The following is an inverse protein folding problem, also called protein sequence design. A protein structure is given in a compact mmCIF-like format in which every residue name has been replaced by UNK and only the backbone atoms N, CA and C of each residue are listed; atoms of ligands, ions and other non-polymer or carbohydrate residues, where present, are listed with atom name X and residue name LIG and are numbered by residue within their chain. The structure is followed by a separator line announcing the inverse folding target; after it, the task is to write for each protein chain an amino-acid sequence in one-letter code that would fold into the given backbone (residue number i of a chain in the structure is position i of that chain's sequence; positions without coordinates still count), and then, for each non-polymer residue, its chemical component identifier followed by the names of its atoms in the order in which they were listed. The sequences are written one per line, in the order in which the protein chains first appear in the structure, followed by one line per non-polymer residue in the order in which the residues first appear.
data_IF_694066994918
#
_entry.id   IF_694066994918
#
_cell.length_a   1.000
_cell.length_b   1.000
_cell.length_c   1.000
_cell.angle_alpha   90.00
_cell.angle_beta   90.00
_cell.angle_gamma   90.00
#
_symmetry.space_group_name_H-M   'P 1'
#
loop_
_entity.id
_entity.type
_entity.pdbx_description
1 polymer ?
#
# COMPACT_ATOMS: atom_id res chain seq x y z
N UNK A 1 7.62 3.45 1.12
CA UNK A 1 7.04 3.07 -0.20
C UNK A 1 6.31 3.88 -0.67
N UNK A 2 5.47 4.34 0.41
CA UNK A 2 4.25 5.03 -0.33
C UNK A 2 4.61 6.25 -0.26
N UNK A 3 5.44 7.21 0.17
CA UNK A 3 5.69 8.48 0.09
C UNK A 3 6.98 8.00 -1.14
N UNK A 4 7.34 7.59 -1.17
CA UNK A 4 8.51 7.70 -3.02
C UNK A 4 7.79 7.69 -3.71
N UNK A 5 6.55 6.98 -4.06
CA UNK A 5 5.49 6.58 -5.33
C UNK A 5 5.11 8.39 -5.19
N UNK A 6 4.53 8.70 -4.14
CA UNK A 6 4.01 10.36 -4.50
C UNK A 6 5.20 11.34 -4.19
N UNK A 7 6.71 11.14 -3.96
CA UNK A 7 7.58 11.41 -4.69
C UNK A 7 8.03 11.99 -6.31
N UNK A 8 8.19 10.45 -6.52
CA UNK A 8 8.19 10.29 -7.90
C UNK A 8 6.91 10.62 -8.94
N UNK A 9 5.80 11.25 -8.12
CA UNK A 9 4.60 11.89 -9.27
C UNK A 9 3.55 11.16 -9.04
N UNK A 10 3.24 9.74 -8.37
CA UNK A 10 2.10 9.06 -8.04
C UNK A 10 1.19 9.59 -7.04
N UNK A 11 -0.17 9.81 -7.58
CA UNK A 11 -1.15 10.78 -6.39
C UNK A 11 -1.50 9.15 -5.33
N UNK A 12 -1.39 9.95 -3.99
CA UNK A 12 -1.94 8.89 -3.05
C UNK A 12 -3.30 8.66 -3.18
N UNK A 13 -3.71 7.67 -2.84
CA UNK A 13 -5.24 7.04 -2.87
C UNK A 13 -5.65 6.70 -1.58
N UNK A 14 -4.88 6.23 -0.60
CA UNK A 14 -5.09 6.03 0.95
C UNK A 14 -3.51 6.05 1.47
N UNK A 15 -3.45 5.97 2.69
CA UNK A 15 -2.04 4.99 3.92
C UNK A 15 -2.96 4.54 4.97
N UNK A 16 -2.31 4.02 5.47
CA UNK A 16 -2.37 2.81 6.49
C UNK A 16 -3.84 2.16 6.88
N UNK A 17 -4.55 2.43 5.99
CA UNK A 17 -5.88 1.85 6.43
C UNK A 17 -6.52 2.31 4.36
N UNK A 18 -6.53 0.69 3.93
CA UNK A 18 -7.20 0.63 2.51
C UNK A 18 -8.75 -0.04 2.55
N UNK A 19 -9.32 0.67 2.62
CA UNK A 19 -11.09 0.23 2.15
C UNK A 19 -10.99 -0.40 1.05
N UNK A 20 -11.33 -1.63 1.09
CA UNK A 20 -11.89 -2.09 -0.36
C UNK A 20 -14.02 -2.12 -0.62
N UNK A 21 -13.71 -2.35 -1.59
CA UNK A 21 -15.08 -3.26 -2.20
C UNK A 21 -15.07 -3.87 -3.00
N UNK A 22 -15.81 -4.48 -3.51
CA UNK A 22 -16.30 -5.54 -4.39
C UNK A 22 -17.42 -4.96 -5.54
N UNK A 23 -17.12 -5.31 -6.75
CA UNK A 23 -18.19 -4.11 -7.66
C UNK A 23 -18.27 -5.43 -8.78
N UNK A 24 -19.14 -5.79 -10.06
CA UNK A 24 -19.13 -6.35 -10.61
C UNK A 24 -18.11 -6.49 -11.80
N UNK A 25 -17.21 -5.49 -11.79
CA UNK A 25 -15.73 -5.21 -12.43
C UNK A 25 -14.57 -5.60 -11.59
N UNK A 26 -14.97 -6.07 -10.47
CA UNK A 26 -13.72 -6.33 -9.43
C UNK A 26 -13.57 -5.55 -8.13
N UNK A 27 -12.05 -5.78 -7.88
CA UNK A 27 -12.30 -4.99 -6.44
C UNK A 27 -11.99 -3.83 -6.74
N UNK A 28 -12.27 -2.77 -5.82
CA UNK A 28 -11.92 -1.33 -6.03
C UNK A 28 -11.38 -0.94 -4.74
N UNK A 29 -10.37 0.03 -4.28
CA UNK A 29 -10.19 0.63 -3.64
C UNK A 29 -10.67 2.22 -3.42
N UNK A 30 -11.30 2.07 -2.37
CA UNK A 30 -11.62 3.69 -1.91
C UNK A 30 -11.13 4.76 -1.06
N UNK A 31 -11.02 6.32 -1.74
CA UNK A 31 -10.07 6.95 -1.16
C UNK A 31 -9.94 7.53 0.27
N UNK A 32 -8.50 7.29 0.96
CA UNK A 32 -8.87 7.69 2.22
C UNK A 32 -7.99 9.32 2.24
N UNK A 33 -7.99 9.22 3.36
CA UNK A 33 -7.85 10.84 3.73
C UNK A 33 -6.05 11.24 3.07
N UNK A 34 -6.07 12.76 2.74
CA UNK A 34 -4.91 12.93 1.29
C UNK A 34 -3.83 13.08 3.10
N UNK A 35 -2.80 11.81 3.61
CA UNK A 35 -2.29 12.03 4.36
C UNK A 35 -1.29 10.38 4.41
N UNK A 36 0.09 10.80 4.81
CA UNK A 36 0.83 10.31 4.88
C UNK A 36 1.12 9.96 6.30
N UNK A 37 1.52 8.73 6.73
CA UNK A 37 1.82 8.66 8.78
C UNK A 37 3.22 7.80 8.17
N UNK A 38 4.11 8.20 8.15
CA UNK A 38 5.76 8.13 8.48
C UNK A 38 6.43 7.79 9.74
N UNK A 39 7.13 6.79 9.92
CA UNK A 39 8.29 6.72 10.86
C UNK A 39 9.50 8.05 10.52
N UNK A 40 9.82 8.42 11.84
CA UNK A 40 10.81 9.48 11.64
C UNK A 40 12.14 9.33 10.24
N UNK A 41 12.63 8.25 10.30
CA UNK A 41 13.55 7.62 9.44
C UNK A 41 13.01 7.22 8.15
N UNK A 42 12.00 7.65 8.33
CA UNK A 42 11.05 7.36 6.57
C UNK A 42 11.08 9.06 6.19
N UNK A 43 10.11 9.30 7.07
CA UNK A 43 10.10 10.90 6.73
C UNK A 43 11.63 11.79 6.73
N UNK A 44 12.66 11.37 7.11
CA UNK A 44 14.02 11.89 6.50
C UNK A 44 14.32 11.71 5.48
N UNK A 45 13.83 10.41 4.93
CA UNK A 45 14.55 10.36 3.54
C UNK A 45 13.23 10.98 2.44
N UNK A 46 12.72 11.54 2.87
CA UNK A 46 11.68 12.73 1.52
C UNK A 46 11.30 13.69 2.24
N UNK A 47 11.17 14.30 3.90
CA UNK A 47 11.22 15.76 3.67
C UNK A 47 12.75 16.62 4.14
N UNK A 48 12.79 17.56 3.89
CA UNK A 48 14.27 18.58 4.61
C UNK A 48 14.30 18.22 6.06
N UNK A 49 13.08 18.47 6.81
CA UNK A 49 12.91 18.77 7.90
C UNK A 49 11.97 18.08 8.31
N UNK A 50 12.13 16.95 9.07
CA UNK A 50 11.50 16.10 9.58
C UNK A 50 10.26 16.04 10.90
N UNK A 51 11.38 17.12 11.68
CA UNK A 51 11.43 17.46 12.97
C UNK A 51 10.02 18.58 13.34
N UNK A 52 9.74 18.96 12.36
CA UNK A 52 8.37 19.85 11.66
C UNK A 52 7.58 19.40 11.52
N UNK A 53 7.28 18.05 11.03
CA UNK A 53 6.36 17.72 10.94
C UNK A 53 5.20 17.31 11.98
N UNK A 54 4.47 17.50 12.41
CA UNK A 54 3.29 17.01 13.16
C UNK A 54 3.66 15.59 13.60
N UNK A 55 3.55 15.05 15.18
CA UNK A 55 3.00 13.73 15.68
C UNK A 55 1.76 13.16 15.12
N UNK A 56 1.88 12.39 14.53
CA UNK A 56 0.62 11.41 14.85
C UNK A 56 -0.36 11.15 15.75
N UNK A 57 0.08 10.66 16.45
CA UNK A 57 -0.20 10.65 18.34
C UNK A 57 0.08 10.29 19.66
N UNK A 58 0.25 10.50 20.49
CA UNK A 58 1.10 10.72 21.70
C UNK A 58 1.94 8.93 21.95
N UNK A 59 1.70 7.92 21.25
CA UNK A 59 1.87 6.68 21.82
C UNK A 59 2.40 6.25 20.65
N UNK A 60 2.63 6.99 18.91
CA UNK A 60 3.40 6.40 17.92
C UNK A 60 4.36 7.65 18.05
N UNK A 61 6.12 7.05 17.35
CA UNK A 61 6.96 8.23 16.72
C UNK A 61 6.34 8.56 15.07
N UNK A 62 4.99 7.82 14.68
CA UNK A 62 4.74 8.95 13.53
C UNK A 62 4.40 10.04 13.05
N UNK A 63 4.58 10.37 12.06
CA UNK A 63 4.56 11.87 11.60
C UNK A 63 3.42 12.08 10.18
N UNK A 64 2.47 13.23 10.48
CA UNK A 64 1.60 13.42 9.90
C UNK A 64 2.21 14.37 8.15
N UNK A 65 1.89 13.88 7.44
CA UNK A 65 2.17 14.62 6.20
C UNK A 65 0.89 14.73 5.59
N UNK A 66 0.31 15.97 5.76
CA UNK A 66 -0.75 16.39 4.96
C UNK A 66 -0.51 16.69 3.27
N UNK A 67 -0.98 16.18 2.48
CA UNK A 67 -0.38 16.49 0.82
C UNK A 67 -1.73 17.31 0.25
N UNK A 68 -1.41 18.01 -0.54
CA UNK A 68 -2.53 18.91 -1.38
C UNK A 68 -3.42 18.32 -1.83
N UNK A 69 -4.48 18.11 -2.09
CA UNK A 69 -6.07 18.12 -2.56
C UNK A 69 -5.90 18.35 -3.79
N UNK A 70 -5.14 18.03 -4.49
CA UNK A 70 -4.61 18.19 -6.24
C UNK A 70 -4.28 16.67 -6.36
N UNK A 71 -4.71 16.60 -8.15
CA UNK A 71 -4.54 15.30 -8.55
C UNK A 71 -3.16 14.48 -8.97
N UNK A 72 -2.11 15.89 -8.75
CA UNK A 72 -1.00 15.56 -8.89
C UNK A 72 -0.64 14.67 -7.40
N UNK A 73 -1.14 14.77 -6.44
CA UNK A 73 -0.61 14.30 -5.68
C UNK A 73 -1.95 13.27 -3.80
N UNK A 74 -2.92 14.05 -5.04
CA UNK A 74 -4.16 12.75 -4.51
C UNK A 74 -5.25 12.25 -4.90
N UNK A 75 -5.77 11.53 -4.90
CA UNK A 75 -6.72 10.34 -5.78
C UNK A 75 -8.09 10.16 -5.04
N UNK A 76 -8.65 11.12 -5.14
CA UNK A 76 -10.18 11.53 -4.49
C UNK A 76 -11.22 10.95 -5.32
N UNK A 77 -10.73 9.00 -5.91
CA UNK A 77 -11.79 8.75 -6.80
C UNK A 77 -11.30 7.18 -6.54
N UNK A 78 -12.12 6.26 -6.45
CA UNK A 78 -12.09 5.06 -6.29
C UNK A 78 -11.30 4.53 -7.92
N UNK A 79 -10.32 3.57 -7.65
CA UNK A 79 -9.86 3.43 -8.53
C UNK A 79 -9.80 1.49 -8.11
N UNK A 80 -9.57 0.85 -9.82
CA UNK A 80 -9.59 -0.55 -9.37
C UNK A 80 -7.90 -0.97 -9.32
N UNK A 81 -8.16 -1.87 -7.71
CA UNK A 81 -7.11 -3.19 -7.68
C UNK A 81 -6.53 -4.03 -8.72
N UNK A 82 -5.70 -3.77 -8.70
CA UNK A 82 -4.74 -4.02 -10.07
C UNK A 82 -3.39 -5.63 -9.27
N UNK A 83 -2.89 -5.22 -8.18
CA UNK A 83 -2.16 -5.96 -7.44
C UNK A 83 -1.89 -5.97 -5.64
N UNK A 84 -1.60 -6.83 -5.45
CA UNK A 84 -1.11 -6.53 -3.93
C UNK A 84 -0.32 -7.03 -4.10
N UNK A 85 1.14 -6.20 -2.91
CA UNK A 85 2.20 -6.73 -2.64
C UNK A 85 2.47 -7.09 -1.46
N UNK A 86 3.13 -8.21 -0.47
CA UNK A 86 2.92 -8.19 0.71
C UNK A 86 4.86 -7.70 0.65
N UNK A 87 4.92 -6.82 1.70
CA UNK A 87 6.62 -6.04 1.83
C UNK A 87 6.84 -7.20 3.16
N UNK A 88 7.72 -8.04 2.46
CA UNK A 88 8.65 -8.71 3.83
C UNK A 88 10.45 -8.33 4.12
N UNK A 89 10.66 -7.84 5.05
CA UNK A 89 12.39 -7.51 5.62
C UNK A 89 13.03 -9.11 4.97
N UNK A 90 14.06 -8.39 4.11
CA UNK A 90 14.80 -9.31 3.28
C UNK A 90 16.41 -8.86 4.01
N UNK A 91 17.27 -10.07 4.31
CA UNK A 91 18.81 -9.46 4.71
C UNK A 91 19.20 -9.55 3.25
N UNK A 92 18.87 -9.72 2.06
CA UNK A 92 19.71 -9.95 0.48
C UNK A 92 19.16 -8.60 -0.17
N UNK A 93 20.10 -7.95 -0.99
CA UNK A 93 19.52 -6.81 -1.73
C UNK A 93 18.86 -7.28 -3.33
N UNK A 94 18.30 -8.20 -3.27
CA UNK A 94 17.98 -8.88 -4.86
C UNK A 94 16.47 -8.76 -4.44
N UNK A 95 15.84 -7.96 -5.57
CA UNK A 95 14.85 -7.67 -5.61
C UNK A 95 13.71 -8.50 -6.47
N UNK A 96 13.37 -9.61 -6.36
CA UNK A 96 12.69 -10.73 -6.63
C UNK A 96 10.92 -10.85 -6.46
N UNK A 97 10.10 -10.29 -7.18
CA UNK A 97 8.73 -10.61 -6.87
C UNK A 97 8.80 -12.12 -7.70
N UNK A 98 8.15 -12.51 -6.03
CA UNK A 98 7.33 -13.92 -6.37
C UNK A 98 6.08 -14.26 -5.89
N UNK A 99 5.35 -14.59 -6.77
CA UNK A 99 3.47 -15.01 -6.91
C UNK A 99 3.12 -15.45 -5.18
N UNK A 100 2.69 -15.23 -4.77
CA UNK A 100 2.11 -15.88 -3.29
C UNK A 100 1.14 -16.65 -4.12
N UNK A 101 0.98 -18.17 -3.17
CA UNK A 101 -0.47 -18.99 -2.77
C UNK A 101 -1.60 -18.48 -2.24
N UNK A 102 -2.63 -19.00 -3.00
CA UNK A 102 -4.17 -18.49 -2.66
C UNK A 102 -3.60 -18.32 -0.71
N UNK A 103 -3.12 -19.87 -0.25
CA UNK A 103 -3.32 -20.06 1.33
C UNK A 103 -2.51 -18.53 1.75
N UNK A 104 -1.26 -18.31 0.87
CA UNK A 104 -0.33 -17.14 1.64
C UNK A 104 -1.04 -15.62 1.53
N UNK A 105 -1.64 -16.04 0.42
CA UNK A 105 -2.64 -14.07 0.53
C UNK A 105 -3.61 -14.21 1.26
N UNK A 106 -4.74 -15.13 1.91
CA UNK A 106 -5.60 -15.64 2.93
C UNK A 106 -4.69 -14.98 4.02
N UNK A 107 -3.82 -15.64 4.59
CA UNK A 107 -3.10 -15.97 5.90
C UNK A 107 -2.16 -14.11 5.98
N UNK A 108 -1.81 -12.94 4.63
CA UNK A 108 -1.56 -12.21 4.38
C UNK A 108 -2.36 -11.11 4.71
N UNK A 109 -3.41 -11.03 4.11
CA UNK A 109 -4.74 -10.43 4.13
C UNK A 109 -5.35 -10.19 5.89
N UNK A 110 -5.19 -11.67 6.55
CA UNK A 110 -5.70 -11.73 8.01
C UNK A 110 -4.62 -10.83 8.81
N UNK A 111 -3.45 -11.31 8.50
CA UNK A 111 -2.47 -10.66 9.28
C UNK A 111 -2.24 -9.30 9.30
N UNK A 112 -2.42 -8.47 8.04
CA UNK A 112 -2.51 -7.40 7.66
C UNK A 112 -3.71 -6.58 8.07
N UNK A 113 -4.95 -7.25 8.13
CA UNK A 113 -6.64 -6.51 8.36
C UNK A 113 -6.63 -5.63 9.80
N UNK A 114 -7.03 -4.51 9.47
CA UNK A 114 -7.37 -3.34 11.05
C UNK A 114 -8.44 -3.80 11.64
N UNK A 115 -7.88 -4.28 13.49
CA UNK A 115 -8.91 -4.22 14.05
C UNK A 115 -9.43 -5.88 14.30
N UNK A 116 -8.88 -6.82 13.49
CA UNK A 116 -9.30 -8.19 13.51
C UNK A 116 -9.35 -8.43 14.48
N UNK A 117 -8.87 -8.31 15.91
CA UNK A 117 -9.15 -7.94 17.75
C UNK A 117 -10.32 -8.03 18.35
N UNK A 118 -10.93 -6.72 17.41
CA UNK A 118 -12.47 -6.47 17.83
C UNK A 118 -13.41 -7.08 16.92
N UNK A 119 -13.17 -7.58 15.83
CA UNK A 119 -13.87 -8.38 15.44
C UNK A 119 -14.54 -9.53 16.03
N UNK A 120 -16.47 -10.09 16.55
CA UNK A 120 -16.78 -11.36 16.52
C UNK A 120 -18.24 -11.10 15.74
N UNK A 121 -18.32 -13.31 16.22
CA UNK A 121 -18.98 -13.01 14.93
C UNK A 121 -19.58 -12.56 13.63
N UNK A 122 -20.13 -12.19 13.42
CA UNK A 122 -21.03 -11.97 12.15
C UNK A 122 -20.45 -11.30 10.71
N UNK A 123 -19.43 -10.23 12.15
CA UNK A 123 -18.31 -9.24 11.01
C UNK A 123 -17.49 -9.79 10.44
N UNK A 124 -16.98 -10.84 11.84
CA UNK A 124 -15.42 -11.36 11.26
C UNK A 124 -15.51 -13.01 9.84
N UNK A 125 -17.36 -13.14 10.05
CA UNK A 125 -17.73 -13.94 9.34
C UNK A 125 -17.79 -13.34 7.80
N UNK A 126 -18.07 -12.08 7.64
CA UNK A 126 -18.25 -11.10 6.39
C UNK A 126 -16.65 -11.02 5.53
N UNK A 127 -16.10 -10.80 6.64
CA UNK A 127 -14.51 -10.51 6.48
C UNK A 127 -13.65 -11.70 6.06
N UNK A 128 -13.65 -13.09 6.35
CA UNK A 128 -13.32 -13.96 5.70
C UNK A 128 -14.38 -14.48 4.94
N UNK A 129 -15.15 -14.14 4.16
CA UNK A 129 -16.22 -14.34 3.17
C UNK A 129 -15.54 -13.35 1.98
N UNK A 130 -15.33 -12.19 2.08
CA UNK A 130 -14.56 -11.10 1.41
C UNK A 130 -13.40 -11.77 1.02
N UNK A 131 -12.38 -12.25 1.86
CA UNK A 131 -10.92 -12.48 1.56
C UNK A 131 -11.11 -13.97 0.46
N UNK A 132 -12.01 -14.98 1.23
CA UNK A 132 -12.18 -16.14 0.14
C UNK A 132 -12.88 -15.42 -1.29
N UNK A 133 -13.26 -14.34 -1.23
CA UNK A 133 -13.61 -14.02 -2.50
C UNK A 133 -12.39 -13.25 -3.17
N UNK A 134 -12.03 -12.01 -2.86
CA UNK A 134 -10.87 -10.96 -3.41
C UNK A 134 -9.66 -12.03 -3.66
N UNK A 135 -9.86 -13.27 -3.46
CA UNK A 135 -8.13 -13.78 -3.29
C UNK A 135 -7.94 -14.17 -4.29
N UNK A 136 -8.52 -15.50 -5.09
CA UNK A 136 -8.69 -16.04 -6.20
C UNK A 136 -8.37 -14.92 -7.36
N UNK A 137 -8.83 -13.66 -7.66
CA UNK A 137 -9.45 -12.69 -8.46
C UNK A 137 -7.80 -11.43 -8.59
N UNK A 138 -7.31 -11.73 -7.22
CA UNK A 138 -5.87 -10.63 -7.90
C UNK A 138 -4.58 -11.32 -7.80
N UNK A 139 -3.70 -10.55 -8.37
CA UNK A 139 -2.59 -11.71 -8.12
C UNK A 139 -1.93 -10.56 -7.13
N UNK A 140 -1.27 -12.01 -6.01
CA UNK A 140 -0.69 -11.33 -4.85
C UNK A 140 0.94 -12.04 -4.85
N UNK A 141 2.00 -10.64 -4.36
CA UNK A 141 2.62 -11.24 -4.94
C UNK A 141 4.00 -10.55 -3.28
N UNK A 142 4.73 -11.17 -3.36
CA UNK A 142 5.55 -11.03 -1.77
C UNK A 142 7.15 -10.09 -2.89
N UNK A 143 7.26 -9.07 -2.15
CA UNK A 143 7.96 -8.54 -2.38
C UNK A 143 9.02 -7.64 -1.21
N UNK A 144 10.47 -8.45 -1.34
CA UNK A 144 12.07 -8.42 -0.64
C UNK A 144 11.93 -7.04 -0.53
N UNK A 145 11.88 -6.16 0.70
CA UNK A 145 12.53 -4.87 0.84
C UNK A 145 13.81 -4.83 2.03
N UNK A 146 14.74 -4.93 1.55
CA UNK A 146 16.20 -4.63 1.79
C UNK A 146 16.22 -3.93 3.29
N UNK A 147 16.82 -4.71 4.00
CA UNK A 147 16.89 -3.42 5.53
C UNK A 147 17.33 -2.18 5.41
N UNK A 148 16.86 -1.01 5.87
CA UNK A 148 16.99 0.41 6.05
C UNK A 148 16.30 0.92 4.57
N UNK A 149 15.48 0.06 3.69
CA UNK A 149 14.99 0.10 2.09
C UNK A 149 16.45 0.77 1.13
N UNK A 150 17.45 0.25 1.52
CA UNK A 150 18.83 -0.02 0.61
C UNK A 150 17.85 -0.09 -0.77
N UNK A 151 18.42 0.60 -2.10
CA UNK A 151 17.69 0.05 -3.15
C UNK A 151 16.32 0.77 -3.59
N UNK A 152 15.57 1.43 -3.09
CA UNK A 152 14.21 1.66 -2.56
C UNK A 152 13.61 2.51 -4.27
N UNK A 153 14.85 2.97 -4.67
CA UNK A 153 14.45 3.10 -6.68
C UNK A 153 14.37 1.86 -6.95
N UNK A 154 15.41 0.88 -6.93
CA UNK A 154 15.16 -0.64 -7.67
C UNK A 154 13.43 -0.97 -7.29
N UNK A 155 13.00 -0.92 -6.05
CA UNK A 155 12.01 -1.79 -5.31
C UNK A 155 10.73 -0.86 -6.23
N UNK A 156 10.77 -0.11 -5.94
CA UNK A 156 9.93 1.07 -7.19
C UNK A 156 10.06 1.15 -8.49
N UNK A 157 10.74 0.39 -9.54
CA UNK A 157 11.51 0.03 -10.48
C UNK A 157 10.42 -1.26 -10.69
N UNK A 158 10.76 -2.43 -9.68
CA UNK A 158 10.17 -3.49 -10.14
C UNK A 158 9.02 -3.99 -9.75
N UNK A 159 7.95 -3.12 -9.03
CA UNK A 159 6.63 -2.75 -8.53
C UNK A 159 5.93 -2.03 -10.08
N UNK A 160 6.57 -1.30 -10.60
CA UNK A 160 6.07 -0.26 -11.90
C UNK A 160 6.52 -1.28 -13.00
N UNK A 161 7.50 -1.85 -14.01
CA UNK A 161 7.45 -3.43 -14.33
C UNK A 161 6.53 -4.57 -14.21
N UNK A 162 6.10 -4.55 -12.92
CA UNK A 162 5.40 -5.94 -12.31
C UNK A 162 3.71 -5.38 -12.90
N UNK A 163 3.47 -4.18 -12.42
CA UNK A 163 2.11 -3.51 -12.92
C UNK A 163 2.13 -2.91 -13.73
N UNK A 164 2.78 -3.36 -14.53
CA UNK A 164 2.46 -2.83 -16.28
C UNK A 164 1.95 -4.31 -17.25
N UNK A 165 2.60 -5.43 -16.53
CA UNK A 165 1.96 -6.56 -16.91
C UNK A 165 0.68 -7.01 -16.52
N UNK A 166 -0.01 -6.26 -15.78
CA UNK A 166 -1.13 -6.21 -15.18
C UNK A 166 -2.13 -5.60 -16.05
N UNK A 167 -1.47 -5.20 -16.81
CA UNK A 167 -2.72 -3.97 -17.75
C UNK A 167 -2.74 -2.84 -17.51
N UNK A 168 -1.76 -1.98 -16.24
CA UNK A 168 -2.29 -0.61 -15.98
C UNK A 168 -1.24 -0.23 -16.91
N UNK A 169 -1.31 0.88 -17.95
CA UNK A 169 -0.66 2.00 -18.73
C UNK A 169 -0.52 3.34 -17.64
N UNK A 170 0.65 3.86 -17.82
CA UNK A 170 0.88 5.31 -16.98
C UNK A 170 0.04 5.85 -18.11
N UNK A 171 -1.36 6.49 -17.83
CA UNK A 171 -1.51 7.52 -18.83
C UNK A 171 -0.74 8.45 -19.36
N UNK A 172 -0.06 8.88 -20.03
CA UNK A 172 1.03 9.79 -20.03
C UNK A 172 0.35 11.42 -20.40
N UNK A 173 0.92 12.28 -19.68
CA UNK A 173 1.01 13.90 -19.94
C UNK A 173 1.93 14.50 -19.42
N UNK A 174 2.50 15.45 -19.64
CA UNK A 174 3.77 16.35 -20.39
C UNK A 174 4.69 16.10 -19.16
#
# INVERSE_FOLDING_TARGET
MAASFVAAGHALLSDDVLPLQVREDGVWVLPGPALLRLWPDSAARVWDDPATLRRHALQTPKRQVWLPMTERFYCGKPLPLRAVYLLERAEESIVRLEPLSQREALLALISSAFGNFLLRGELLSRQMDFFAQIVPTLPFRRLPVPAAFKGLATLYDAVLEDVATTGYRRDGNP
#
